data_IF_113251622578
#
_entry.id   IF_113251622578
#
_cell.length_a   1.000
_cell.length_b   1.000
_cell.length_c   1.000
_cell.angle_alpha   90.00
_cell.angle_beta   90.00
_cell.angle_gamma   90.00
#
_symmetry.space_group_name_H-M   'P 1'
#
loop_
_entity.id
_entity.type
_entity.pdbx_description
1 polymer ?
#
# COMPACT_ATOMS: atom_id res chain seq x y z
N UNK A 1 42.30 8.17 9.11
CA UNK A 1 41.05 8.00 9.65
C UNK A 1 40.59 7.06 9.12
N UNK A 2 39.56 5.89 10.43
CA UNK A 2 38.66 4.67 9.47
C UNK A 2 37.72 5.42 9.11
N UNK A 3 37.63 5.16 7.19
CA UNK A 3 36.20 5.75 6.82
C UNK A 3 34.98 5.16 7.27
N UNK A 4 34.24 5.34 8.03
CA UNK A 4 32.98 4.84 8.55
C UNK A 4 32.13 4.41 7.03
N UNK A 5 31.69 3.22 7.10
CA UNK A 5 31.06 2.62 5.91
C UNK A 5 29.41 2.72 7.32
N UNK A 6 28.49 2.58 5.78
CA UNK A 6 27.18 2.89 6.31
C UNK A 6 26.85 1.74 6.75
N UNK A 7 27.63 0.68 7.10
CA UNK A 7 27.80 -0.84 7.23
C UNK A 7 27.88 -0.57 9.09
N UNK A 8 28.68 0.40 9.54
CA UNK A 8 29.39 0.47 10.51
C UNK A 8 27.90 1.08 11.62
N UNK A 9 26.97 1.78 10.96
CA UNK A 9 26.09 2.80 11.97
C UNK A 9 25.10 1.72 12.49
N UNK A 10 24.80 2.53 13.89
CA UNK A 10 24.07 1.71 14.87
C UNK A 10 22.62 1.49 14.07
N UNK A 11 22.10 0.57 14.76
CA UNK A 11 20.83 0.10 14.04
C UNK A 11 20.14 1.13 14.10
N UNK A 12 19.63 2.21 15.13
CA UNK A 12 18.65 3.37 15.68
C UNK A 12 18.63 4.60 14.07
N UNK A 13 20.20 4.36 13.49
CA UNK A 13 21.02 5.57 12.69
C UNK A 13 20.12 5.08 11.37
N UNK A 14 20.22 3.81 11.54
CA UNK A 14 19.92 3.04 10.02
C UNK A 14 18.27 3.04 9.95
N UNK A 15 17.72 2.72 10.67
CA UNK A 15 16.43 2.86 10.82
C UNK A 15 15.52 3.98 10.64
N UNK A 16 16.48 5.15 11.10
CA UNK A 16 15.78 6.87 11.10
C UNK A 16 15.96 6.88 9.54
N UNK A 17 17.02 7.16 8.98
CA UNK A 17 17.48 6.98 7.31
C UNK A 17 16.67 6.25 6.45
N UNK A 18 16.07 4.89 7.03
CA UNK A 18 15.46 4.22 6.45
C UNK A 18 14.15 5.02 6.20
N UNK A 19 13.47 5.57 7.44
CA UNK A 19 11.78 6.03 7.40
C UNK A 19 11.98 7.25 6.62
N UNK A 20 13.01 7.70 6.23
CA UNK A 20 13.09 8.89 5.07
C UNK A 20 13.15 8.72 3.40
N UNK A 21 13.07 7.33 3.40
CA UNK A 21 13.40 6.39 2.13
C UNK A 21 11.81 6.01 1.74
N UNK A 22 11.51 6.41 0.15
CA UNK A 22 10.15 5.56 -0.15
C UNK A 22 9.74 4.09 -0.20
N UNK A 23 8.93 3.54 -0.28
CA UNK A 23 8.96 2.06 0.13
C UNK A 23 9.85 1.42 -1.07
N UNK A 24 9.43 2.11 -2.47
CA UNK A 24 10.14 1.80 -3.79
C UNK A 24 11.38 1.99 -3.38
N UNK A 25 12.18 2.95 -2.92
CA UNK A 25 13.49 3.12 -2.82
C UNK A 25 14.21 2.17 -2.09
N UNK A 26 13.11 1.55 -1.17
CA UNK A 26 13.75 0.77 0.18
C UNK A 26 14.03 -0.63 -0.70
N UNK A 27 12.99 -0.83 -1.71
CA UNK A 27 12.81 -2.46 -2.37
C UNK A 27 14.37 -1.87 -3.28
N UNK A 28 14.37 -1.08 -3.84
CA UNK A 28 15.56 -1.20 -4.66
C UNK A 28 17.03 -1.44 -3.84
N UNK A 29 17.02 -0.53 -3.24
CA UNK A 29 18.16 -0.98 -1.69
C UNK A 29 18.19 -2.36 -1.32
N UNK A 30 17.33 -2.77 -1.51
CA UNK A 30 16.96 -4.58 -0.45
C UNK A 30 17.28 -5.13 -1.69
N UNK A 31 17.11 -4.90 -3.35
CA UNK A 31 17.96 -6.37 -4.37
C UNK A 31 19.45 -5.45 -4.29
N UNK A 32 20.01 -4.49 -3.83
CA UNK A 32 21.45 -4.50 -3.77
C UNK A 32 22.22 -4.72 -2.57
N UNK A 33 20.97 -5.20 -1.34
CA UNK A 33 21.87 -5.44 -0.34
C UNK A 33 22.65 -7.24 -0.84
N UNK A 34 23.39 -7.07 -0.49
CA UNK A 34 24.37 -8.17 0.34
C UNK A 34 24.48 -8.41 1.85
N UNK A 35 23.78 -7.80 2.47
CA UNK A 35 23.98 -7.66 4.39
C UNK A 35 22.76 -8.13 5.08
N UNK A 36 23.17 -9.11 5.63
CA UNK A 36 22.21 -9.72 6.64
C UNK A 36 21.59 -8.93 7.90
N UNK A 37 22.74 -7.72 8.19
CA UNK A 37 21.79 -7.35 9.43
C UNK A 37 21.18 -6.33 8.96
N UNK A 38 21.50 -5.45 7.22
CA UNK A 38 20.51 -4.57 6.98
C UNK A 38 19.04 -5.05 6.31
N UNK A 39 19.70 -6.49 6.04
CA UNK A 39 18.00 -7.05 5.78
C UNK A 39 17.04 -7.53 7.12
N UNK A 40 18.05 -7.75 7.68
CA UNK A 40 16.69 -7.75 9.11
C UNK A 40 16.24 -7.18 9.78
N UNK A 41 17.06 -5.76 9.38
CA UNK A 41 16.81 -4.48 9.97
C UNK A 41 15.25 -3.77 8.98
N UNK A 42 15.20 -4.21 7.43
CA UNK A 42 14.31 -3.65 6.39
C UNK A 42 13.33 -4.87 6.66
N UNK A 43 13.32 -5.62 7.32
CA UNK A 43 12.05 -6.71 7.42
C UNK A 43 11.39 -6.87 8.53
N UNK A 44 11.93 -6.28 9.75
CA UNK A 44 11.41 -5.83 11.42
C UNK A 44 10.37 -4.60 11.23
N UNK A 45 9.77 -4.26 10.11
CA UNK A 45 9.46 -2.82 9.88
C UNK A 45 8.02 -3.26 9.19
N UNK A 46 6.71 -2.91 9.58
CA UNK A 46 5.81 -2.64 8.13
C UNK A 46 6.08 -0.46 7.96
N UNK A 47 5.60 -1.18 6.57
CA UNK A 47 6.15 0.52 5.63
C UNK A 47 4.42 0.87 5.12
N UNK A 48 4.74 1.70 4.74
CA UNK A 48 3.57 2.49 3.84
C UNK A 48 3.60 2.90 2.95
N UNK A 49 2.56 2.36 1.55
CA UNK A 49 3.38 2.50 0.38
C UNK A 49 2.41 3.81 -0.23
N UNK A 50 3.04 4.38 -0.36
CA UNK A 50 2.14 5.91 -0.66
C UNK A 50 2.07 6.89 -2.22
N UNK A 51 1.49 6.49 -2.98
CA UNK A 51 1.22 6.39 -3.81
C UNK A 51 1.33 7.95 -4.38
N UNK A 52 1.10 9.11 -4.05
CA UNK A 52 1.09 10.70 -4.21
C UNK A 52 2.12 10.98 -4.18
N UNK A 53 3.36 10.39 -3.95
CA UNK A 53 4.73 10.42 -3.89
C UNK A 53 5.91 9.31 -4.92
N UNK A 54 4.81 8.65 -5.56
CA UNK A 54 4.96 7.60 -6.65
C UNK A 54 5.23 8.27 -8.50
N UNK A 55 6.48 8.03 -9.02
CA UNK A 55 6.22 8.45 -10.80
C UNK A 55 5.09 6.55 -11.29
N UNK A 56 4.80 6.97 -11.96
CA UNK A 56 3.78 5.99 -12.67
C UNK A 56 5.08 5.00 -13.32
N UNK A 57 6.47 5.52 -14.42
CA UNK A 57 7.14 4.57 -14.28
C UNK A 57 7.63 3.63 -13.23
N UNK A 58 8.07 4.06 -12.16
CA UNK A 58 8.82 3.65 -11.02
C UNK A 58 7.94 2.54 -10.50
N UNK A 59 6.40 2.63 -10.30
CA UNK A 59 5.47 1.84 -9.94
C UNK A 59 5.40 0.47 -11.02
N UNK A 60 5.53 1.28 -12.34
CA UNK A 60 5.36 -0.05 -13.25
C UNK A 60 6.10 -0.90 -13.00
N UNK A 61 7.74 -0.36 -13.22
CA UNK A 61 8.87 -1.35 -13.08
C UNK A 61 8.90 -2.00 -11.89
N UNK A 62 8.57 -1.78 -11.15
CA UNK A 62 7.58 -2.45 -9.19
C UNK A 62 7.02 -3.18 -9.60
N UNK A 63 5.63 -3.29 -9.91
CA UNK A 63 4.70 -3.96 -10.05
C UNK A 63 5.58 -5.11 -11.08
N UNK A 64 5.66 -4.98 -12.18
CA UNK A 64 6.36 -5.64 -13.15
C UNK A 64 7.67 -6.77 -12.81
N UNK A 65 8.08 -6.60 -11.45
CA UNK A 65 9.34 -7.65 -10.96
C UNK A 65 9.07 -8.49 -9.87
N UNK A 66 8.83 -9.36 -10.98
CA UNK A 66 8.68 -10.87 -9.92
C UNK A 66 10.03 -11.65 -9.45
N UNK A 67 10.57 -10.69 -8.69
CA UNK A 67 11.08 -10.86 -7.42
C UNK A 67 11.08 -11.58 -6.41
N UNK A 68 11.59 -12.63 -5.37
CA UNK A 68 11.07 -13.09 -4.07
C UNK A 68 11.23 -12.03 -3.15
N UNK A 69 12.48 -11.36 -3.43
CA UNK A 69 12.86 -10.31 -2.37
C UNK A 69 12.25 -9.31 -2.48
N UNK A 70 11.22 -8.88 -3.14
CA UNK A 70 10.63 -7.47 -3.56
C UNK A 70 9.31 -8.24 -2.87
N UNK A 71 8.29 -9.48 -3.20
CA UNK A 71 7.62 -10.08 -2.77
C UNK A 71 7.46 -9.89 -1.15
N UNK A 72 8.68 -10.51 -0.40
CA UNK A 72 8.82 -10.24 0.77
C UNK A 72 8.42 -8.79 1.08
N UNK A 73 9.11 -8.02 0.38
CA UNK A 73 8.64 -6.59 0.89
C UNK A 73 7.46 -6.50 0.94
N UNK A 74 7.30 -6.65 -0.08
CA UNK A 74 4.96 -6.05 0.10
C UNK A 74 4.83 -6.63 0.80
N UNK A 75 4.46 -7.88 1.41
CA UNK A 75 4.29 -8.43 2.51
C UNK A 75 4.18 -7.43 3.91
N UNK A 76 5.17 -6.93 3.89
CA UNK A 76 5.19 -5.91 5.28
C UNK A 76 4.50 -4.25 4.61
N UNK A 77 3.56 -4.31 3.76
CA UNK A 77 3.27 -3.32 3.46
C UNK A 77 2.07 -3.44 4.11
N UNK A 78 1.67 -2.50 5.61
CA UNK A 78 0.42 -2.21 6.00
C UNK A 78 -0.51 -1.03 5.93
N UNK A 79 0.77 -0.47 5.45
CA UNK A 79 -0.48 0.88 5.05
C UNK A 79 -0.26 1.07 3.44
N UNK A 80 -1.57 1.67 2.57
CA UNK A 80 -1.62 2.15 1.75
C UNK A 80 -2.36 3.28 1.56
N UNK A 81 -1.91 4.21 0.83
CA UNK A 81 -2.74 5.76 0.10
C UNK A 81 -2.43 5.67 -1.06
N UNK A 82 -3.38 5.59 -1.75
CA UNK A 82 -3.75 5.84 -3.02
C UNK A 82 -4.85 7.31 -3.37
N UNK A 83 -4.41 7.89 -4.83
CA UNK A 83 -4.64 9.09 -4.70
C UNK A 83 -5.16 9.06 -6.44
N UNK A 84 -6.09 9.89 -6.86
CA UNK A 84 -6.00 9.67 -7.97
C UNK A 84 -4.87 10.67 -9.11
N UNK A 85 -4.32 9.25 -9.46
CA UNK A 85 -3.10 9.73 -10.17
C UNK A 85 -2.62 8.00 -11.10
N UNK A 86 -2.03 8.49 -12.02
CA UNK A 86 -1.94 7.03 -13.01
C UNK A 86 -1.48 5.85 -12.27
N UNK A 87 -0.36 6.09 -11.26
CA UNK A 87 0.12 5.35 -10.39
C UNK A 87 -1.24 4.71 -9.62
N UNK A 88 -2.04 5.75 -8.85
CA UNK A 88 -3.19 4.89 -8.44
C UNK A 88 -4.01 3.89 -8.86
N UNK A 89 -4.27 4.38 -10.44
CA UNK A 89 -4.78 3.78 -11.09
C UNK A 89 -4.57 2.60 -11.14
N UNK A 90 -2.77 2.35 -12.02
CA UNK A 90 -2.03 1.22 -12.24
C UNK A 90 -2.24 0.42 -11.04
N UNK A 91 -2.10 0.64 -9.60
CA UNK A 91 -1.64 -0.08 -8.33
C UNK A 91 -2.92 -0.97 -8.12
N UNK A 92 -4.42 -0.48 -8.37
CA UNK A 92 -5.83 -0.88 -8.10
C UNK A 92 -5.76 -2.12 -9.38
N UNK A 93 -5.63 -1.68 -10.80
CA UNK A 93 -5.54 -2.56 -11.70
C UNK A 93 -5.19 -3.49 -11.32
N UNK A 94 -3.89 -3.75 -11.07
CA UNK A 94 -2.74 -4.86 -10.89
C UNK A 94 -3.27 -5.44 -9.52
N UNK A 95 -3.82 -4.75 -8.91
CA UNK A 95 -4.54 -5.66 -7.32
C UNK A 95 -5.60 -6.22 -7.89
N UNK A 96 -6.47 -5.92 -8.88
CA UNK A 96 -7.52 -6.30 -9.24
C UNK A 96 -7.56 -7.54 -9.84
N UNK A 97 -6.79 -7.47 -10.70
CA UNK A 97 -6.19 -8.76 -11.92
C UNK A 97 -5.58 -9.66 -11.27
N UNK A 98 -4.49 -9.26 -9.89
CA UNK A 98 -3.81 -10.26 -9.20
C UNK A 98 -4.94 -11.14 -8.44
N UNK A 99 -5.74 -10.58 -7.88
CA UNK A 99 -6.99 -11.21 -7.09
C UNK A 99 -7.98 -12.45 -7.92
N UNK A 100 -8.06 -11.71 -9.47
CA UNK A 100 -8.66 -12.53 -10.18
C UNK A 100 -7.80 -13.35 -11.30
N UNK A 101 -6.83 -13.40 -11.21
CA UNK A 101 -5.85 -14.64 -11.64
C UNK A 101 -5.45 -15.58 -10.82
N UNK A 102 -5.68 -15.23 -9.12
CA UNK A 102 -5.07 -16.49 -8.61
C UNK A 102 -6.49 -17.13 -7.74
N UNK A 103 -7.86 -16.83 -7.86
CA UNK A 103 -8.74 -17.50 -7.57
C UNK A 103 -9.02 -16.93 -6.32
N UNK A 104 -8.59 -16.22 -5.90
CA UNK A 104 -8.94 -15.31 -4.64
C UNK A 104 -7.86 -15.87 -3.84
N UNK A 105 -6.52 -17.07 -3.96
CA UNK A 105 -6.09 -17.29 -2.82
C UNK A 105 -4.68 -16.38 -2.64
N UNK A 106 -4.27 -15.95 -3.23
CA UNK A 106 -3.07 -15.08 -3.12
C UNK A 106 -3.46 -13.22 -2.81
N UNK A 107 -3.31 -12.94 -1.38
CA UNK A 107 -3.19 -11.60 -1.33
C UNK A 107 -1.94 -10.86 -1.72
N UNK A 108 -1.87 -10.05 -2.58
CA UNK A 108 -0.95 -9.36 -2.95
C UNK A 108 -0.63 -8.39 -1.28
N UNK A 109 -1.29 -7.74 -0.77
CA UNK A 109 -0.93 -7.01 0.50
C UNK A 109 -1.81 -7.80 1.65
N UNK A 110 -0.40 -8.91 1.98
CA UNK A 110 -1.51 -10.16 3.35
C UNK A 110 -0.84 -9.30 4.86
N UNK A 111 -0.87 -7.93 4.70
CA UNK A 111 -0.79 -7.20 5.86
C UNK A 111 -1.18 -6.09 6.21
N UNK A 112 -2.00 -5.56 5.04
CA UNK A 112 -2.44 -4.10 5.30
C UNK A 112 -3.74 -4.17 6.15
N UNK A 113 -3.62 -3.37 7.26
CA UNK A 113 -3.86 -2.34 8.66
C UNK A 113 -5.01 -1.24 7.83
N UNK A 114 -3.86 -0.29 6.98
CA UNK A 114 -5.03 0.92 7.00
C UNK A 114 -4.75 1.23 5.66
N UNK A 115 -5.73 1.65 4.91
CA UNK A 115 -6.19 2.44 3.56
C UNK A 115 -6.80 3.58 3.68
N UNK A 116 -6.00 4.58 3.26
CA UNK A 116 -6.27 6.01 2.47
C UNK A 116 -6.80 5.60 1.04
N UNK A 117 -7.44 6.01 0.51
CA UNK A 117 -8.18 6.43 -0.52
C UNK A 117 -8.42 7.88 -1.03
N UNK A 118 -7.42 8.65 -1.24
CA UNK A 118 -7.80 10.25 -2.00
C UNK A 118 -8.38 10.57 -3.41
N UNK A 119 -9.38 11.31 -3.22
CA UNK A 119 -10.24 11.67 -4.16
C UNK A 119 -11.12 10.44 -4.42
N UNK A 120 -11.61 9.70 -3.63
CA UNK A 120 -12.25 8.33 -4.21
C UNK A 120 -13.80 8.32 -5.12
N UNK A 121 -13.98 9.54 -5.19
CA UNK A 121 -15.07 9.58 -6.31
C UNK A 121 -14.03 9.94 -7.51
N UNK A 122 -12.98 9.50 -8.23
CA UNK A 122 -12.62 9.72 -9.33
C UNK A 122 -12.50 8.16 -9.27
N UNK A 123 -12.47 7.23 -8.90
CA UNK A 123 -11.92 5.54 -9.10
C UNK A 123 -13.60 5.20 -9.31
N UNK A 124 -14.99 6.20 -9.05
CA UNK A 124 -15.76 5.59 -9.31
C UNK A 124 -16.35 4.14 -8.94
N UNK A 125 -17.80 4.40 -8.71
CA UNK A 125 -18.55 3.22 -8.41
C UNK A 125 -17.88 1.62 -8.56
N UNK A 126 -17.63 1.28 -10.09
CA UNK A 126 -16.65 0.10 -10.61
C UNK A 126 -15.34 -0.38 -9.79
N UNK A 127 -15.14 0.49 -9.30
CA UNK A 127 -13.63 0.54 -9.06
C UNK A 127 -13.85 0.07 -7.26
N UNK A 128 -14.57 0.94 -6.71
CA UNK A 128 -15.24 0.48 -5.04
C UNK A 128 -14.99 -0.98 -4.96
N UNK A 129 -16.21 -1.30 -5.62
CA UNK A 129 -17.25 -2.58 -6.03
C UNK A 129 -15.67 -4.01 -5.91
N UNK A 130 -15.15 -3.64 -6.89
CA UNK A 130 -13.80 -4.33 -7.33
C UNK A 130 -12.65 -4.14 -6.57
N UNK A 131 -12.36 -3.12 -5.60
CA UNK A 131 -11.21 -2.99 -4.87
C UNK A 131 -11.53 -3.59 -3.54
N UNK A 132 -12.19 -3.81 -2.83
CA UNK A 132 -13.17 -4.52 -1.37
C UNK A 132 -12.37 -5.63 -1.33
N UNK A 133 -13.12 -6.86 -2.50
CA UNK A 133 -12.99 -7.97 -2.44
C UNK A 133 -11.82 -8.56 -2.28
N UNK A 134 -10.81 -8.23 -2.80
CA UNK A 134 -8.99 -8.49 -2.42
C UNK A 134 -8.69 -8.02 -1.18
N UNK A 135 -9.36 -7.09 -0.36
CA UNK A 135 -8.86 -6.87 0.82
C UNK A 135 -9.39 -8.11 1.91
N UNK A 136 -10.45 -9.04 1.93
CA UNK A 136 -10.88 -10.06 2.40
C UNK A 136 -10.05 -11.15 2.97
N UNK A 137 -8.68 -11.71 1.58
CA UNK A 137 -8.50 -12.68 2.34
C UNK A 137 -7.27 -12.13 2.99
N UNK A 138 -7.19 -11.50 3.12
CA UNK A 138 -5.88 -10.74 4.35
C UNK A 138 -6.10 -11.14 5.92
N UNK A 139 -7.05 -10.34 6.11
CA UNK A 139 -7.63 -10.58 7.73
C UNK A 139 -8.85 -9.27 7.29
N UNK A 140 -10.12 -10.01 8.07
CA UNK A 140 -11.73 -9.04 7.90
C UNK A 140 -11.56 -7.97 8.63
N UNK A 141 -10.44 -7.68 9.04
CA UNK A 141 -10.21 -6.18 9.76
C UNK A 141 -9.45 -5.43 9.82
N UNK A 142 -10.23 -4.17 9.08
CA UNK A 142 -8.70 -2.86 8.71
C UNK A 142 -9.34 -2.21 9.83
N UNK A 143 -7.64 -1.73 10.97
CA UNK A 143 -7.77 -0.79 11.63
C UNK A 143 -7.95 0.53 11.28
N UNK A 144 -7.97 0.57 10.01
CA UNK A 144 -8.08 2.35 9.36
C UNK A 144 -8.73 2.39 8.45
N UNK A 145 -9.77 3.29 7.72
CA UNK A 145 -10.15 3.05 6.90
C UNK A 145 -10.66 5.07 6.24
N UNK A 146 -9.74 5.01 5.43
CA UNK A 146 -10.00 6.98 5.07
C UNK A 146 -10.73 7.21 3.71
N UNK A 147 -11.14 7.84 3.41
CA UNK A 147 -11.73 8.44 2.27
C UNK A 147 -12.43 9.31 2.39
N UNK A 148 -11.53 10.22 1.77
CA UNK A 148 -11.41 11.50 1.20
C UNK A 148 -12.12 11.62 -0.76
N UNK A 149 -13.21 12.60 -0.35
CA UNK A 149 -14.13 12.66 -1.48
C UNK A 149 -13.97 14.17 -1.97
N UNK A 150 -13.81 14.60 -3.24
CA UNK A 150 -14.35 15.71 -3.31
C UNK A 150 -15.45 16.78 -3.58
N UNK A 151 -16.73 15.63 -3.67
CA UNK A 151 -18.07 16.04 -3.69
C UNK A 151 -18.86 15.74 -2.84
N UNK A 152 -19.70 15.96 -1.97
CA UNK A 152 -20.59 15.23 -0.95
C UNK A 152 -21.61 14.14 -2.00
N UNK A 153 -21.20 13.23 -1.51
CA UNK A 153 -21.38 12.14 -3.07
C UNK A 153 -22.37 11.31 -2.32
N UNK A 154 -23.42 10.25 -2.98
CA UNK A 154 -24.06 9.37 -3.17
C UNK A 154 -23.23 7.89 -3.03
N UNK A 155 -22.17 7.99 -3.44
CA UNK A 155 -21.37 6.71 -2.80
C UNK A 155 -21.06 6.34 -1.74
N UNK A 156 -21.29 6.78 -0.21
CA UNK A 156 -21.31 6.31 1.01
C UNK A 156 -22.14 5.21 1.14
N UNK A 157 -23.21 4.80 0.68
CA UNK A 157 -23.75 3.97 1.14
C UNK A 157 -23.57 2.45 0.21
N UNK A 158 -23.09 2.98 -0.89
CA UNK A 158 -22.09 1.89 -1.98
C UNK A 158 -20.77 1.40 -1.63
N UNK A 159 -20.42 2.20 -0.85
CA UNK A 159 -18.69 1.80 0.35
C UNK A 159 -19.32 0.95 1.47
N UNK A 160 -20.19 1.53 1.89
CA UNK A 160 -20.95 0.63 3.54
C UNK A 160 -21.39 -1.02 3.16
N UNK A 161 -22.22 -0.90 1.88
CA UNK A 161 -23.04 -2.10 1.35
C UNK A 161 -21.91 -2.96 0.93
N UNK A 162 -20.85 -2.35 0.25
CA UNK A 162 -19.66 -3.29 0.14
C UNK A 162 -18.67 -3.94 0.90
N UNK A 163 -18.55 -2.98 2.37
CA UNK A 163 -17.82 -3.46 3.47
C UNK A 163 -19.12 -4.88 4.03
N UNK A 164 -19.84 -4.34 4.36
CA UNK A 164 -21.06 -5.33 4.70
C UNK A 164 -20.89 -6.67 3.73
N UNK A 165 -21.37 -6.30 2.60
CA UNK A 165 -21.02 -7.56 1.25
C UNK A 165 -20.04 -8.89 2.04
N UNK A 166 -18.88 -7.82 1.71
CA UNK A 166 -17.53 -8.85 1.92
C UNK A 166 -16.99 -9.24 3.36
N UNK A 167 -18.28 -8.49 4.13
CA UNK A 167 -17.59 -9.06 5.89
C UNK A 167 -16.28 -8.17 6.27
N UNK A 168 -16.12 -7.71 5.38
CA UNK A 168 -14.93 -6.36 6.28
C UNK A 168 -15.66 -5.58 7.64
N UNK A 169 -14.54 -5.92 9.04
CA UNK A 169 -14.86 -5.14 9.71
C UNK A 169 -13.98 -3.94 9.65
N UNK A 170 -14.14 -2.50 10.04
CA UNK A 170 -13.17 -1.55 10.32
C UNK A 170 -13.47 -0.89 11.78
N UNK A 171 -11.82 -0.99 12.26
CA UNK A 171 -11.79 -0.22 13.49
C UNK A 171 -12.38 1.20 13.65
N UNK A 172 -11.28 1.91 12.89
CA UNK A 172 -11.74 3.26 12.89
C UNK A 172 -12.25 3.85 10.90
N UNK A 173 -13.03 4.21 10.67
CA UNK A 173 -13.50 4.47 9.59
C UNK A 173 -13.83 6.20 9.27
N UNK A 174 -13.15 6.93 8.93
CA UNK A 174 -13.03 8.50 8.51
C UNK A 174 -13.61 8.42 7.00
N UNK A 175 -14.52 9.09 7.16
CA UNK A 175 -15.23 9.86 5.60
C UNK A 175 -15.55 11.39 5.73
N UNK A 176 -14.27 11.81 4.60
CA UNK A 176 -14.25 12.95 4.62
C UNK A 176 -14.90 13.75 3.05
N UNK A 177 -15.11 15.16 3.12
CA UNK A 177 -15.39 16.04 2.08
C UNK A 177 -14.48 16.66 1.81
N UNK A 178 -13.78 17.25 1.00
CA UNK A 178 -12.84 17.83 0.91
C UNK A 178 -13.46 19.08 0.49
N UNK A 179 -13.63 20.56 1.48
CA UNK A 179 -14.22 21.77 0.74
C UNK A 179 -13.32 22.49 -0.33
N UNK A 180 -13.99 22.08 -1.37
CA UNK A 180 -13.15 23.04 -2.49
C UNK A 180 -13.32 24.20 -2.12
N UNK A 181 -12.09 24.83 -2.72
CA UNK A 181 -12.15 26.04 -2.19
C UNK A 181 -12.34 26.50 -3.67
#
# INVERSE_FOLDING_TARGET
MKKITFESLPNELLLMIFSYLSFIDLCQLFLDLKNARLERLLTSKYYSLDLSSIYFNQLRQFLSSSNDKINRLTTLIDTVVICDSSAGWMLLKHWIETFIDTELSNTWLPSIKKLFILNADYFQHYFIKSFFPPLISVSNTLQYLHLVFETPTFYYPSVLSELIRHHISVHTMILEVENGM
#
